data_IF_944707305593
#
_entry.id   IF_944707305593
#
_cell.length_a   1.000
_cell.length_b   1.000
_cell.length_c   1.000
_cell.angle_alpha   90.00
_cell.angle_beta   90.00
_cell.angle_gamma   90.00
#
_symmetry.space_group_name_H-M   'P 1'
#
loop_
_entity.id
_entity.type
_entity.pdbx_description
1 polymer ?
#
# COMPACT_ATOMS: atom_id res chain seq x y z
N UNK A 1 -1.95 -9.03 -17.76
CA UNK A 1 -2.44 -9.20 -16.57
C UNK A 1 -2.51 -7.79 -15.68
N UNK A 2 -1.30 -7.23 -15.42
CA UNK A 2 -1.26 -6.21 -14.79
C UNK A 2 -2.09 -4.87 -14.85
N UNK A 3 -2.83 -4.81 -16.10
CA UNK A 3 -3.54 -3.91 -16.19
C UNK A 3 -5.08 -3.98 -15.70
N UNK A 4 -5.32 -5.18 -15.50
CA UNK A 4 -6.75 -5.82 -15.13
C UNK A 4 -6.71 -5.86 -13.50
N UNK A 5 -5.55 -6.12 -13.08
CA UNK A 5 -5.32 -6.10 -11.53
C UNK A 5 -5.08 -3.99 -10.96
N UNK A 6 -4.47 -3.40 -11.76
CA UNK A 6 -4.12 -2.39 -11.50
C UNK A 6 -5.55 -1.14 -11.72
N UNK A 7 -6.31 -1.81 -12.55
CA UNK A 7 -7.54 -1.22 -12.80
C UNK A 7 -8.81 -1.65 -11.33
N UNK A 8 -8.51 -3.06 -11.14
CA UNK A 8 -8.85 -3.69 -10.01
C UNK A 8 -8.95 -2.44 -8.68
N UNK A 9 -7.52 -1.92 -8.19
CA UNK A 9 -6.89 -1.41 -7.58
C UNK A 9 -7.56 0.08 -7.75
N UNK A 10 -7.71 0.63 -8.99
CA UNK A 10 -7.83 2.36 -9.13
C UNK A 10 -9.46 2.54 -8.54
N UNK A 11 -10.47 0.78 -9.60
CA UNK A 11 -11.89 1.06 -8.91
C UNK A 11 -11.51 0.83 -7.09
N UNK A 12 -11.34 -0.01 -6.66
CA UNK A 12 -11.60 -0.17 -4.95
C UNK A 12 -11.38 1.30 -4.16
N UNK A 13 -10.14 1.43 -4.78
CA UNK A 13 -9.64 3.35 -4.09
C UNK A 13 -10.71 4.46 -4.68
N UNK A 14 -11.17 4.55 -5.77
CA UNK A 14 -12.84 5.40 -5.89
C UNK A 14 -13.91 4.64 -5.49
N UNK A 15 -13.81 3.69 -4.84
CA UNK A 15 -15.42 3.14 -4.29
C UNK A 15 -14.85 3.27 -3.20
N UNK A 16 -13.34 3.51 -2.22
CA UNK A 16 -13.59 3.64 -0.95
C UNK A 16 -13.61 5.01 -0.92
N UNK A 17 -13.14 5.70 -1.96
CA UNK A 17 -13.49 7.28 -1.16
C UNK A 17 -15.06 7.99 -1.74
N UNK A 18 -15.40 7.32 -2.21
CA UNK A 18 -16.72 7.84 -3.28
C UNK A 18 -17.90 7.25 -2.49
N UNK A 19 -18.02 6.16 -2.09
CA UNK A 19 -18.84 4.92 -2.17
C UNK A 19 -19.96 4.65 -2.91
N UNK A 20 -19.77 5.27 -4.37
CA UNK A 20 -20.57 4.67 -5.13
C UNK A 20 -20.47 3.25 -6.39
N UNK A 21 -21.63 2.94 -6.42
CA UNK A 21 -22.16 1.42 -6.75
C UNK A 21 -21.22 1.23 -8.16
N UNK A 22 -21.61 2.01 -8.92
CA UNK A 22 -21.03 2.57 -10.25
C UNK A 22 -19.11 1.76 -10.10
N UNK A 23 -18.79 2.16 -9.24
CA UNK A 23 -17.58 1.57 -8.97
C UNK A 23 -17.39 0.04 -7.77
N UNK A 24 -18.06 0.08 -7.07
CA UNK A 24 -17.97 -1.09 -6.18
C UNK A 24 -18.49 -2.61 -7.66
N UNK A 25 -19.56 -2.39 -8.01
CA UNK A 25 -19.73 -3.38 -9.32
C UNK A 25 -18.69 -3.93 -10.16
N UNK A 26 -18.03 -3.08 -10.80
CA UNK A 26 -16.45 -3.32 -11.33
C UNK A 26 -15.74 -4.04 -10.89
N UNK A 27 -15.37 -3.00 -9.42
CA UNK A 27 -14.33 -3.85 -9.00
C UNK A 27 -14.32 -5.71 -8.48
N UNK A 28 -15.41 -5.44 -7.70
CA UNK A 28 -15.72 -7.07 -7.28
C UNK A 28 -16.00 -7.79 -9.01
N UNK A 29 -16.05 -7.75 -9.69
CA UNK A 29 -15.98 -8.22 -11.19
C UNK A 29 -14.63 -8.73 -11.30
N UNK A 30 -13.84 -7.93 -11.01
CA UNK A 30 -12.54 -7.65 -11.71
C UNK A 30 -11.90 -8.71 -10.40
N UNK A 31 -12.11 -8.49 -9.15
CA UNK A 31 -11.96 -9.79 -8.02
C UNK A 31 -12.35 -11.29 -8.32
N UNK A 32 -13.55 -10.82 -9.40
CA UNK A 32 -13.30 -12.62 -9.30
C UNK A 32 -13.45 -13.03 -10.34
N UNK A 33 -12.65 -12.49 -11.47
CA UNK A 33 -11.90 -12.91 -12.42
C UNK A 33 -10.22 -12.98 -11.90
N UNK A 34 -9.31 -12.57 -11.13
CA UNK A 34 -8.35 -12.29 -10.41
C UNK A 34 -8.86 -13.65 -9.79
N UNK A 35 -9.75 -13.83 -8.65
CA UNK A 35 -9.91 -15.12 -8.38
C UNK A 35 -9.92 -16.51 -9.11
N UNK A 36 -10.90 -16.37 -9.73
CA UNK A 36 -10.80 -17.62 -10.83
C UNK A 36 -9.40 -17.74 -11.45
N UNK A 37 -9.07 -16.81 -11.81
CA UNK A 37 -7.43 -17.22 -12.19
C UNK A 37 -6.40 -17.98 -11.12
N UNK A 38 -6.59 -17.24 -10.20
CA UNK A 38 -5.27 -18.14 -9.01
C UNK A 38 -6.24 -19.29 -8.70
N UNK A 39 -7.17 -19.56 -8.56
CA UNK A 39 -7.44 -21.06 -8.47
C UNK A 39 -7.43 -22.45 -9.25
N UNK A 40 -7.34 -21.68 -11.35
CA UNK A 40 -7.44 -22.54 -12.66
C UNK A 40 -5.37 -22.93 -12.73
N UNK A 41 -4.82 -21.96 -11.69
CA UNK A 41 -3.39 -22.56 -11.85
C UNK A 41 -2.02 -21.49 -11.45
N UNK A 42 -2.44 -20.20 -11.60
CA UNK A 42 -1.22 -19.30 -11.19
C UNK A 42 -1.26 -18.94 -9.58
N UNK A 43 -0.29 -19.41 -9.08
CA UNK A 43 0.51 -19.18 -7.57
C UNK A 43 1.02 -18.38 -7.45
N UNK A 44 1.52 -17.11 -8.49
CA UNK A 44 2.16 -15.94 -9.11
C UNK A 44 1.37 -14.71 -8.54
N UNK A 45 0.05 -15.25 -8.70
CA UNK A 45 -0.90 -14.15 -8.27
C UNK A 45 -1.82 -13.83 -7.12
N UNK A 46 -1.48 -14.73 -5.86
CA UNK A 46 -2.08 -14.92 -5.09
C UNK A 46 -2.29 -13.45 -3.68
N UNK A 47 -0.85 -12.50 -4.10
CA UNK A 47 -0.84 -11.59 -3.40
C UNK A 47 -1.61 -10.47 -3.93
N UNK A 48 -1.76 -10.38 -5.77
CA UNK A 48 -3.15 -9.64 -6.43
C UNK A 48 -4.26 -9.72 -5.54
N UNK A 49 -4.42 -10.91 -5.32
CA UNK A 49 -5.86 -11.86 -4.82
C UNK A 49 -6.25 -11.02 -3.39
N UNK A 50 -5.21 -11.45 -2.79
CA UNK A 50 -5.25 -10.72 -1.23
C UNK A 50 -5.34 -9.09 -1.18
N UNK A 51 -4.89 -8.11 -1.87
CA UNK A 51 -5.11 -7.27 -2.25
C UNK A 51 -6.48 -6.88 -1.99
N UNK A 52 -7.32 -6.96 -3.62
CA UNK A 52 -8.09 -6.97 -3.87
C UNK A 52 -9.37 -7.32 -2.73
N UNK A 53 -9.06 -8.69 -2.10
CA UNK A 53 -9.80 -9.03 -1.03
C UNK A 53 -9.90 -7.96 0.42
N UNK A 54 -8.35 -7.74 0.58
CA UNK A 54 -8.20 -6.74 1.49
C UNK A 54 -9.28 -5.39 1.31
N UNK A 55 -9.36 -4.99 0.31
CA UNK A 55 -10.39 -3.81 -0.23
C UNK A 55 -11.63 -3.54 -0.38
N UNK A 56 -12.10 -4.77 -0.75
CA UNK A 56 -13.78 -5.47 -0.42
C UNK A 56 -13.92 -5.66 0.87
N UNK A 57 -13.01 -5.97 1.53
CA UNK A 57 -13.55 -6.16 3.40
C UNK A 57 -13.34 -4.91 3.96
N UNK A 58 -12.60 -3.91 4.00
CA UNK A 58 -12.37 -2.43 4.13
C UNK A 58 -13.96 -1.62 3.60
N UNK A 59 -14.05 -2.22 1.85
CA UNK A 59 -15.07 -1.48 1.51
C UNK A 59 -16.51 -1.89 2.19
N UNK A 60 -16.53 -3.38 3.05
CA UNK A 60 -17.31 -4.17 3.95
C UNK A 60 -17.97 -3.29 5.15
N UNK A 61 -16.92 -2.33 5.68
CA UNK A 61 -16.39 -1.95 6.60
C UNK A 61 -16.19 -3.33 8.17
N UNK A 62 -15.31 -4.09 7.27
CA UNK A 62 -14.98 -5.27 8.47
C UNK A 62 -13.56 -5.10 8.75
N UNK A 63 -13.07 -4.18 9.55
CA UNK A 63 -11.84 -3.53 9.86
C UNK A 63 -10.80 -4.42 10.06
N UNK A 64 -10.86 -5.54 10.73
CA UNK A 64 -10.02 -6.50 11.26
C UNK A 64 -9.51 -7.60 10.50
N UNK A 65 -10.93 -7.92 9.42
CA UNK A 65 -10.98 -9.10 8.34
C UNK A 65 -10.38 -8.40 7.25
N UNK A 66 -10.07 -6.97 6.94
CA UNK A 66 -9.47 -6.06 5.92
C UNK A 66 -7.67 -6.25 6.34
N UNK A 67 -7.46 -5.81 7.90
CA UNK A 67 -6.29 -5.90 8.26
C UNK A 67 -5.38 -7.43 7.93
N UNK A 68 -5.58 -8.33 8.36
CA UNK A 68 -5.39 -9.52 8.07
C UNK A 68 -5.33 -10.17 6.84
N UNK A 69 -5.96 -9.53 5.74
CA UNK A 69 -6.16 -9.41 4.46
C UNK A 69 -5.10 -8.95 3.75
N UNK A 70 -4.86 -7.81 4.14
CA UNK A 70 -3.71 -6.64 3.65
C UNK A 70 -2.40 -7.63 4.37
N UNK A 71 -2.07 -8.18 5.89
CA UNK A 71 -0.97 -8.45 6.46
C UNK A 71 -0.63 -9.76 5.47
N UNK A 72 -1.62 -10.52 5.00
CA UNK A 72 -1.16 -11.74 4.21
C UNK A 72 -0.48 -11.33 3.01
N UNK A 73 -1.54 -10.49 1.95
CA UNK A 73 -0.93 -9.67 1.20
C UNK A 73 0.34 -9.39 0.84
N UNK A 74 0.78 -8.39 1.77
CA UNK A 74 2.18 -7.92 2.10
C UNK A 74 3.49 -9.13 2.37
N UNK A 75 3.20 -10.32 3.04
CA UNK A 75 3.63 -11.22 3.49
C UNK A 75 4.04 -12.42 2.27
N UNK A 76 2.60 -12.31 1.65
CA UNK A 76 2.83 -13.32 0.16
C UNK A 76 3.75 -12.27 -1.25
N UNK A 77 3.50 -10.92 -1.11
CA UNK A 77 4.31 -10.08 -2.28
C UNK A 77 5.97 -10.42 -1.69
N UNK A 78 5.72 -10.12 -0.45
CA UNK A 78 7.25 -9.89 -0.80
C UNK A 78 8.31 -11.90 -0.20
N UNK A 79 7.14 -12.38 0.16
CA UNK A 79 7.92 -13.97 0.03
C UNK A 79 8.08 -14.32 -1.24
N UNK A 80 7.15 -13.70 -2.01
CA UNK A 80 7.44 -13.96 -3.64
C UNK A 80 8.34 -13.32 -4.69
N UNK A 81 8.98 -12.12 -3.45
CA UNK A 81 9.96 -11.31 -4.52
C UNK A 81 9.23 -10.17 -5.31
N UNK A 82 7.70 -9.73 -4.76
CA UNK A 82 7.05 -8.75 -5.49
C UNK A 82 6.87 -7.84 -5.36
N UNK A 83 8.10 -6.74 -4.78
CA UNK A 83 8.53 -5.86 -4.13
C UNK A 83 7.73 -4.52 -4.39
N UNK A 84 7.51 -4.24 -5.95
CA UNK A 84 6.34 -3.25 -6.59
C UNK A 84 4.85 -4.05 -5.84
N UNK A 85 4.81 -4.79 -5.51
CA UNK A 85 3.06 -5.47 -5.25
C UNK A 85 3.19 -5.25 -3.75
N UNK A 86 4.46 -5.26 -2.83
CA UNK A 86 4.55 -5.37 -1.60
C UNK A 86 4.08 -4.10 -0.92
N UNK A 87 4.90 -3.27 -1.87
CA UNK A 87 5.53 -1.70 -1.34
C UNK A 87 3.61 -1.40 -1.93
N UNK A 88 3.18 -1.54 -2.88
CA UNK A 88 1.80 -0.96 -3.02
C UNK A 88 0.94 -1.59 -2.18
N UNK A 89 0.96 -2.85 -1.88
CA UNK A 89 -0.02 -3.33 -0.39
C UNK A 89 -0.05 -2.31 0.45
N UNK A 90 1.01 -2.05 1.27
CA UNK A 90 1.86 -1.07 2.53
C UNK A 90 0.96 0.12 1.99
N UNK A 91 1.29 0.82 0.99
CA UNK A 91 0.55 1.88 1.08
C UNK A 91 -0.84 1.94 0.75
N UNK A 92 -1.36 1.08 0.50
CA UNK A 92 -3.13 0.86 0.44
C UNK A 92 -3.60 0.54 1.61
N UNK A 93 -2.53 -0.26 2.40
CA UNK A 93 -3.15 -0.38 3.73
C UNK A 93 -2.65 0.41 4.87
N UNK A 94 -1.87 1.50 4.49
CA UNK A 94 -1.25 2.63 5.48
C UNK A 94 -2.38 3.42 5.18
N UNK A 95 -2.98 4.27 3.75
CA UNK A 95 -4.55 4.75 3.80
C UNK A 95 -5.85 3.84 3.92
N UNK A 96 -5.37 3.14 4.62
CA UNK A 96 -6.50 2.09 5.18
C UNK A 96 -6.78 2.71 6.44
N UNK A 97 -5.51 2.66 7.08
CA UNK A 97 -5.27 2.54 8.70
C UNK A 97 -5.39 4.07 8.62
N UNK A 98 -5.61 4.92 8.45
CA UNK A 98 -5.59 6.38 8.49
C UNK A 98 -7.18 6.87 8.45
N UNK A 99 -7.73 6.50 7.34
CA UNK A 99 -9.20 6.87 6.66
C UNK A 99 -10.01 6.17 7.41
N UNK A 100 -9.67 4.45 7.87
CA UNK A 100 -10.99 3.67 8.28
C UNK A 100 -10.94 2.91 9.82
N UNK A 101 -9.09 3.41 10.35
CA UNK A 101 -9.10 2.63 11.51
C UNK A 101 -8.78 3.62 12.42
N UNK A 102 -7.96 4.89 11.96
CA UNK A 102 -7.24 5.92 12.33
C UNK A 102 -6.04 5.63 13.51
N UNK A 103 -6.16 4.41 12.91
CA UNK A 103 -3.96 4.09 13.82
C UNK A 103 -2.97 4.81 12.66
N UNK A 104 -3.03 6.16 13.02
CA UNK A 104 -1.56 6.79 13.02
C UNK A 104 -0.63 6.38 12.95
N UNK A 105 -0.22 5.36 13.80
CA UNK A 105 1.47 4.42 14.29
C UNK A 105 1.34 3.85 13.35
N UNK A 106 0.92 2.74 12.78
CA UNK A 106 0.62 1.45 12.11
C UNK A 106 0.51 2.15 10.47
N UNK A 107 -0.59 3.37 10.26
CA UNK A 107 -0.13 4.06 9.29
C UNK A 107 1.38 4.59 8.92
N UNK A 108 1.99 4.92 9.32
CA UNK A 108 3.31 5.75 9.39
C UNK A 108 4.19 4.63 8.90
N UNK A 109 4.57 3.19 9.69
CA UNK A 109 5.20 2.17 9.72
C UNK A 109 5.18 1.64 8.53
N UNK A 110 3.26 1.29 8.15
CA UNK A 110 3.51 0.94 6.45
C UNK A 110 3.81 1.46 5.63
N UNK A 111 3.68 3.41 5.79
CA UNK A 111 4.11 3.96 5.00
C UNK A 111 6.13 3.73 4.57
N UNK A 112 6.71 3.70 5.85
CA UNK A 112 8.24 3.51 5.73
C UNK A 112 8.76 2.57 5.16
N UNK A 113 8.11 1.38 5.12
CA UNK A 113 7.77 0.19 4.72
C UNK A 113 7.63 -0.09 2.91
N UNK A 114 6.47 0.61 2.50
CA UNK A 114 6.73 1.14 1.22
C UNK A 114 7.72 2.01 0.99
N UNK A 115 7.81 2.97 1.20
CA UNK A 115 9.42 3.70 0.77
C UNK A 115 10.93 2.65 0.58
N UNK A 116 11.14 2.01 1.56
CA UNK A 116 12.08 0.85 1.83
C UNK A 116 12.28 0.30 0.32
N UNK A 117 10.68 -0.43 0.64
CA UNK A 117 10.84 -1.45 -1.09
C UNK A 117 10.69 -0.60 -2.53
N UNK A 118 10.18 0.44 -2.73
CA UNK A 118 10.44 1.20 -3.87
C UNK A 118 11.66 1.92 -3.89
N UNK A 119 12.28 2.54 -2.96
CA UNK A 119 13.77 2.65 -2.96
C UNK A 119 15.02 1.01 -3.36
N UNK A 120 14.62 0.25 -2.49
CA UNK A 120 15.12 -1.46 -3.33
C UNK A 120 14.91 -1.79 -4.46
N UNK A 121 13.52 -1.14 -5.48
CA UNK A 121 13.27 -1.20 -6.39
C UNK A 121 14.19 -0.23 -7.57
N UNK A 122 14.49 0.78 -6.75
CA UNK A 122 15.09 2.00 -7.47
C UNK A 122 13.95 3.09 -8.27
N UNK A 123 12.58 3.08 -7.68
CA UNK A 123 11.95 3.95 -8.13
C UNK A 123 11.60 5.22 -7.10
N UNK A 124 12.47 5.90 -7.56
CA UNK A 124 13.45 7.07 -6.99
C UNK A 124 11.81 8.28 -7.24
N UNK A 125 11.62 8.44 -8.10
CA UNK A 125 10.17 9.37 -8.09
C UNK A 125 8.89 8.99 -7.14
N UNK A 126 8.65 7.56 -7.51
CA UNK A 126 7.97 7.05 -6.25
C UNK A 126 8.00 7.43 -4.76
N UNK A 127 9.28 7.22 -4.19
CA UNK A 127 9.83 7.78 -3.65
C UNK A 127 8.74 8.77 -2.83
N UNK A 128 9.70 9.97 -3.59
CA UNK A 128 9.72 11.71 -3.20
C UNK A 128 7.71 11.65 -3.89
N UNK A 129 6.84 11.32 -4.36
CA UNK A 129 5.72 11.37 -4.38
C UNK A 129 5.10 10.79 -3.11
N UNK A 130 5.71 9.61 -2.53
CA UNK A 130 5.13 9.33 -0.95
C UNK A 130 5.44 9.75 0.00
N UNK A 131 6.49 10.50 -0.13
CA UNK A 131 7.19 11.37 0.92
C UNK A 131 6.81 12.81 1.01
N UNK A 132 6.21 13.32 -0.19
CA UNK A 132 5.59 14.29 -0.12
C UNK A 132 4.40 14.25 0.52
N UNK A 133 3.48 13.24 -0.14
CA UNK A 133 2.09 12.88 0.46
C UNK A 133 1.86 12.54 1.84
N UNK A 134 2.58 11.99 2.45
CA UNK A 134 2.83 11.41 3.64
C UNK A 134 3.76 12.40 4.80
N UNK A 135 4.11 14.00 4.22
CA UNK A 135 5.34 14.55 5.35
C UNK A 135 4.92 14.21 6.86
N UNK A 136 2.90 14.98 6.97
CA UNK A 136 2.80 15.22 8.11
C UNK A 136 2.69 13.94 8.83
N UNK A 137 2.50 12.83 8.62
CA UNK A 137 2.69 11.68 8.53
C UNK A 137 4.08 10.87 9.53
N UNK A 138 4.95 11.17 8.42
CA UNK A 138 6.29 10.72 8.72
C UNK A 138 7.74 11.85 9.67
N UNK A 139 6.56 12.80 9.78
CA UNK A 139 7.60 14.16 10.37
C UNK A 139 7.35 13.53 12.08
N UNK A 140 6.06 13.15 12.39
CA UNK A 140 5.98 12.79 13.99
C UNK A 140 6.47 11.67 14.45
N UNK A 141 6.86 10.63 13.44
CA UNK A 141 7.22 9.13 13.68
C UNK A 141 9.00 9.16 13.91
N UNK A 142 9.74 10.25 13.63
CA UNK A 142 11.06 10.81 14.27
C UNK A 142 11.13 10.87 15.69
N UNK A 143 12.10 9.26 15.94
CA UNK A 143 12.42 9.56 17.25
C UNK A 143 13.07 10.69 17.79
N UNK A 144 13.12 11.51 18.58
CA UNK A 144 13.75 12.77 19.33
C UNK A 144 15.06 12.09 20.00
N UNK A 145 14.28 10.90 20.62
CA UNK A 145 15.61 10.37 21.65
C UNK A 145 15.40 9.17 21.35
N UNK A 146 16.71 8.39 20.24
CA UNK A 146 17.65 7.07 20.32
C UNK A 146 18.41 7.18 19.11
N UNK A 147 19.59 7.29 19.66
CA UNK A 147 21.06 7.67 18.96
C UNK A 147 20.93 5.62 18.77
N UNK A 148 20.76 5.31 17.99
CA UNK A 148 21.10 4.08 16.95
C UNK A 148 22.15 4.31 15.51
N UNK A 149 23.40 4.02 15.69
CA UNK A 149 24.30 3.91 14.84
C UNK A 149 24.41 2.81 14.18
N UNK A 150 24.38 3.67 12.61
CA UNK A 150 24.31 2.57 11.58
C UNK A 150 23.33 2.93 10.25
N UNK A 151 23.57 3.93 10.01
CA UNK A 151 22.88 4.24 8.23
C UNK A 151 21.93 5.33 8.05
N UNK A 152 22.68 6.46 8.36
CA UNK A 152 21.73 7.86 8.10
C UNK A 152 20.36 7.52 7.13
N UNK A 153 19.51 8.16 7.38
CA UNK A 153 18.58 8.57 6.50
C UNK A 153 19.10 9.70 5.63
N UNK A 154 19.74 9.65 4.95
CA UNK A 154 20.57 11.09 4.00
C UNK A 154 19.68 11.40 2.78
N UNK A 155 18.53 10.91 3.13
CA UNK A 155 18.03 11.19 1.57
C UNK A 155 16.69 12.25 2.30
N UNK A 156 16.06 12.40 3.54
CA UNK A 156 14.84 13.79 3.85
C UNK A 156 15.12 14.60 3.78
N UNK A 157 16.45 15.00 3.86
CA UNK A 157 17.00 16.30 4.12
C UNK A 157 17.09 16.91 3.15
N UNK A 158 18.10 16.48 2.10
CA UNK A 158 18.90 16.81 0.98
C UNK A 158 17.90 17.60 -0.02
N UNK A 159 16.63 16.62 -0.43
CA UNK A 159 16.09 17.14 -1.12
C UNK A 159 15.33 18.29 -1.09
N UNK A 160 15.27 19.03 0.20
CA UNK A 160 14.55 20.40 0.50
C UNK A 160 15.54 21.01 0.49
N UNK A 161 17.30 21.11 0.52
CA UNK A 161 17.71 21.83 -0.15
C UNK A 161 17.54 22.30 -2.04
N UNK A 162 17.58 21.37 -2.47
CA UNK A 162 17.11 21.83 -3.75
C UNK A 162 15.78 22.30 -4.67
N UNK A 163 14.92 22.59 -4.17
CA UNK A 163 13.74 23.26 -4.69
C UNK A 163 13.70 24.07 -3.59
N UNK A 164 14.73 25.06 -4.05
CA UNK A 164 14.70 26.95 -3.78
C UNK A 164 13.30 27.36 -4.09
N UNK A 165 12.41 28.16 -2.75
CA UNK A 165 11.86 29.25 -2.78
C UNK A 165 12.98 30.26 -3.69
#
# INVERSE_FOLDING_TARGET
MSEVFTRGVCLYAMARKTGKNKFKRPARAIRKIIKKLVRQRSLNQKHQLCLLNAEDKALSKNKGKASNSYREGIVTAARGGFLRDAALINERYADFLLNDVEDRQQASQQVGFAIRRYEERGAIRTVEELQSKYFDLLKDDIPKDLGFGGGRPSLCLDVLESSGL
#
